data_IF_962191032771
#
_entry.id   IF_962191032771
#
_cell.length_a   1.000
_cell.length_b   1.000
_cell.length_c   1.000
_cell.angle_alpha   90.00
_cell.angle_beta   90.00
_cell.angle_gamma   90.00
#
_symmetry.space_group_name_H-M   'P 1'
#
loop_
_entity.id
_entity.type
_entity.pdbx_description
1 polymer ?
#
# COMPACT_ATOMS: atom_id res chain seq x y z
N UNK A 1 -3.28 9.44 18.84
CA UNK A 1 -2.78 8.25 18.15
C UNK A 1 -2.69 7.87 16.67
N UNK A 2 -1.35 7.43 16.01
CA UNK A 2 -0.82 7.98 14.49
C UNK A 2 -1.92 6.41 13.76
N UNK A 3 -2.58 6.52 12.88
CA UNK A 3 -3.10 5.54 12.35
C UNK A 3 -2.61 6.19 10.60
N UNK A 4 -2.06 4.57 10.01
CA UNK A 4 -2.37 4.32 8.78
C UNK A 4 -3.21 4.34 7.82
N UNK A 5 -3.09 4.77 6.49
CA UNK A 5 -3.90 4.61 5.88
C UNK A 5 -3.10 3.43 4.56
N UNK A 6 -4.07 2.08 4.02
CA UNK A 6 -3.93 1.63 2.93
C UNK A 6 -4.36 1.90 1.74
N UNK A 7 -4.09 2.03 0.69
CA UNK A 7 -5.07 2.63 -0.67
C UNK A 7 -4.25 1.39 -1.12
N UNK A 8 -4.90 1.03 -2.28
CA UNK A 8 -4.74 0.38 -3.34
C UNK A 8 -5.92 1.21 -4.39
N UNK A 9 -5.18 1.49 -5.91
CA UNK A 9 -5.96 1.87 -6.83
C UNK A 9 -5.20 1.30 -8.26
N UNK A 10 -6.35 0.80 -8.72
CA UNK A 10 -6.29 0.57 -10.26
C UNK A 10 -5.55 1.36 -11.48
N UNK A 11 -4.46 1.02 -11.99
CA UNK A 11 -4.25 1.95 -13.09
C UNK A 11 -5.15 2.68 -13.84
N UNK A 12 -5.94 1.68 -14.61
CA UNK A 12 -6.63 1.63 -15.74
C UNK A 12 -7.86 2.28 -15.38
N UNK A 13 -8.96 2.09 -14.32
CA UNK A 13 -9.77 2.63 -14.35
C UNK A 13 -10.22 3.76 -12.94
N UNK A 14 -9.14 3.75 -12.12
CA UNK A 14 -9.07 4.38 -11.32
C UNK A 14 -9.99 4.50 -10.25
N UNK A 15 -10.69 3.08 -9.81
CA UNK A 15 -11.12 2.53 -8.92
C UNK A 15 -10.21 2.20 -7.38
N UNK A 16 -10.26 2.58 -6.28
CA UNK A 16 -9.58 3.09 -5.58
C UNK A 16 -10.53 2.36 -4.25
N UNK A 17 -9.14 1.65 -3.53
CA UNK A 17 -10.18 1.31 -1.88
C UNK A 17 -8.91 1.51 -0.57
N UNK A 18 -9.50 2.43 0.20
CA UNK A 18 -8.92 2.95 1.61
C UNK A 18 -9.55 1.84 2.80
N UNK A 19 -8.46 1.64 3.47
CA UNK A 19 -8.52 1.34 4.99
C UNK A 19 -7.81 1.74 6.08
N UNK A 20 -8.31 2.29 7.14
CA UNK A 20 -7.39 2.62 8.07
C UNK A 20 -6.89 1.58 8.99
N UNK A 21 -5.66 1.68 9.25
CA UNK A 21 -5.26 0.60 10.40
C UNK A 21 -4.53 1.19 11.76
N UNK A 22 -4.54 0.71 12.79
CA UNK A 22 -4.01 1.20 13.86
C UNK A 22 -2.40 0.87 13.93
N UNK A 23 -1.66 0.08 13.19
CA UNK A 23 -0.71 0.01 12.98
C UNK A 23 -0.05 0.10 11.48
N UNK A 24 0.81 0.09 11.19
CA UNK A 24 1.28 0.33 9.59
C UNK A 24 2.84 -1.02 9.21
N UNK A 25 2.09 -1.84 10.07
CA UNK A 25 2.74 -3.29 10.02
C UNK A 25 2.77 -4.18 8.63
N UNK A 26 3.32 -5.23 8.76
CA UNK A 26 3.38 -6.50 8.02
C UNK A 26 1.87 -6.79 7.76
N UNK A 27 1.55 -7.46 9.18
CA UNK A 27 -0.04 -7.60 8.96
C UNK A 27 -1.48 -7.07 8.37
N UNK A 28 -1.31 -5.69 8.95
CA UNK A 28 -2.01 -4.46 8.43
C UNK A 28 -1.72 -4.26 6.95
N UNK A 29 -0.65 -4.63 6.55
CA UNK A 29 -0.51 -4.29 4.64
C UNK A 29 -0.94 -6.04 3.91
N UNK A 30 -1.09 -6.85 4.71
CA UNK A 30 -1.66 -7.87 3.64
C UNK A 30 -3.14 -7.76 4.02
N UNK A 31 -3.73 -7.43 5.36
CA UNK A 31 -4.95 -7.46 5.19
C UNK A 31 -5.83 -6.46 4.65
N UNK A 32 -5.07 -5.12 4.02
CA UNK A 32 -5.29 -4.54 3.75
C UNK A 32 -5.06 -4.80 2.06
N UNK A 33 -4.40 -5.48 1.51
CA UNK A 33 -4.55 -6.16 0.30
C UNK A 33 -5.72 -7.05 -0.03
N UNK A 34 -5.93 -8.21 1.00
CA UNK A 34 -7.37 -9.16 0.80
C UNK A 34 -8.20 -8.32 1.26
N UNK A 35 -8.75 -7.50 1.51
CA UNK A 35 -9.71 -6.45 2.10
C UNK A 35 -10.37 -5.80 0.21
N UNK A 36 -8.66 -5.17 0.06
CA UNK A 36 -9.10 -4.41 -1.18
C UNK A 36 -9.24 -5.68 -2.23
N UNK A 37 -9.04 -6.40 -2.69
CA UNK A 37 -9.28 -7.69 -3.73
C UNK A 37 -10.52 -8.38 -3.63
N UNK A 38 -11.15 -8.38 -2.29
CA UNK A 38 -12.52 -8.82 -2.13
C UNK A 38 -13.46 -7.39 -2.34
N UNK A 39 -13.04 -6.24 -2.08
CA UNK A 39 -14.26 -4.87 -2.58
C UNK A 39 -14.14 -5.01 -4.01
N UNK A 40 -13.13 -4.74 -4.68
CA UNK A 40 -12.76 -4.86 -6.30
C UNK A 40 -12.86 -6.40 -6.77
N UNK A 41 -13.90 -7.56 -6.12
CA UNK A 41 -14.01 -8.35 -7.05
C UNK A 41 -13.01 -9.19 -7.70
N UNK A 42 -11.52 -8.75 -7.26
CA UNK A 42 -10.49 -9.26 -7.82
C UNK A 42 -9.62 -8.83 -7.30
N UNK A 43 -8.05 -9.69 -7.56
CA UNK A 43 -6.78 -9.46 -7.94
C UNK A 43 -6.84 -9.04 -9.43
N UNK A 44 -5.35 -7.69 -9.18
CA UNK A 44 -4.98 -6.91 -10.52
C UNK A 44 -4.38 -7.90 -11.33
N UNK A 45 -5.06 -8.31 -12.69
CA UNK A 45 -3.54 -8.61 -13.82
C UNK A 45 -2.64 -7.82 -14.33
N UNK A 46 -1.74 -8.34 -13.88
CA UNK A 46 -0.21 -7.76 -14.43
C UNK A 46 0.39 -7.00 -13.10
N UNK A 47 1.26 -5.70 -13.12
CA UNK A 47 2.23 -5.76 -12.14
C UNK A 47 1.38 -4.81 -11.33
N UNK A 48 1.49 -5.04 -9.96
CA UNK A 48 1.02 -3.89 -8.75
C UNK A 48 2.25 -3.17 -8.24
N UNK A 49 2.25 -1.99 -8.57
CA UNK A 49 3.44 -0.94 -8.25
C UNK A 49 3.09 -0.56 -6.80
N UNK A 50 4.34 -0.76 -6.30
CA UNK A 50 4.66 -0.13 -5.07
C UNK A 50 6.19 0.44 -4.57
N UNK A 51 5.44 1.75 -4.20
CA UNK A 51 6.54 2.96 -3.78
C UNK A 51 7.59 2.13 -2.76
N UNK A 52 6.92 2.43 -1.54
CA UNK A 52 8.32 2.12 -0.23
C UNK A 52 7.23 0.71 0.79
N UNK A 53 7.83 -0.33 0.20
CA UNK A 53 7.39 -1.53 0.23
C UNK A 53 8.15 -1.83 2.12
N UNK A 54 8.86 -1.06 2.61
CA UNK A 54 9.62 -1.27 4.38
C UNK A 54 8.58 -2.31 4.97
N UNK A 55 7.48 -2.46 4.81
CA UNK A 55 6.33 -4.17 5.49
C UNK A 55 6.81 -5.16 4.61
N UNK A 56 7.42 -5.26 3.27
CA UNK A 56 7.99 -6.65 2.69
C UNK A 56 9.44 -6.77 2.44
N UNK A 57 9.59 -5.67 3.04
CA UNK A 57 11.95 -6.00 2.97
C UNK A 57 11.73 -6.41 4.43
N UNK A 58 13.04 -7.59 4.30
CA UNK A 58 13.71 -8.33 5.24
C UNK A 58 14.91 -7.52 5.26
N UNK A 59 15.58 -6.58 4.67
CA UNK A 59 17.15 -6.06 4.33
C UNK A 59 17.22 -5.46 3.57
N UNK A 60 18.46 -4.05 3.23
CA UNK A 60 18.24 -3.89 2.36
C UNK A 60 19.87 -3.90 1.90
N UNK A 61 20.37 -4.56 1.26
CA UNK A 61 21.64 -5.02 0.70
C UNK A 61 22.47 -4.00 0.19
N UNK A 62 23.27 -3.59 1.07
CA UNK A 62 24.72 -2.91 0.74
C UNK A 62 24.54 -1.69 -0.67
N UNK A 63 25.34 -1.07 -1.06
CA UNK A 63 25.94 -0.75 -2.08
C UNK A 63 25.05 -0.27 -3.71
N UNK A 64 24.44 -1.20 -3.53
CA UNK A 64 23.31 -1.52 -5.04
C UNK A 64 21.74 -1.67 -4.18
N UNK A 65 21.68 -1.24 -3.06
CA UNK A 65 20.54 -0.84 -2.20
C UNK A 65 19.16 -1.68 -3.08
N UNK A 66 19.61 -3.39 -3.49
CA UNK A 66 19.27 -4.10 -3.89
C UNK A 66 18.22 -4.33 -2.44
N UNK A 67 17.05 -4.86 -2.21
CA UNK A 67 15.92 -5.40 -1.76
C UNK A 67 15.63 -6.46 -1.26
N UNK A 68 15.71 -7.38 -0.19
CA UNK A 68 15.36 -8.55 0.51
C UNK A 68 14.33 -8.53 0.59
N UNK A 69 13.43 -9.50 -0.04
CA UNK A 69 12.08 -9.46 0.77
C UNK A 69 11.34 -10.35 1.62
N UNK A 70 10.74 -10.55 2.68
CA UNK A 70 10.42 -11.16 4.06
C UNK A 70 9.67 -12.18 3.05
N UNK A 71 10.49 -13.78 3.51
CA UNK A 71 9.41 -15.07 3.25
C UNK A 71 7.58 -15.14 3.14
N UNK A 72 7.15 -14.35 4.26
CA UNK A 72 5.82 -13.81 4.17
C UNK A 72 5.01 -13.00 3.04
N UNK A 73 6.15 -12.14 2.47
CA UNK A 73 5.95 -11.34 1.40
C UNK A 73 5.61 -12.29 0.29
N UNK A 74 6.95 -13.07 0.05
CA UNK A 74 7.02 -13.95 -1.01
C UNK A 74 6.14 -14.96 -1.48
N UNK A 75 5.07 -15.99 0.23
CA UNK A 75 4.39 -16.52 0.13
C UNK A 75 3.29 -15.82 -0.26
N UNK A 76 2.78 -14.90 0.03
CA UNK A 76 1.45 -13.92 -0.18
C UNK A 76 1.63 -13.50 -1.37
N UNK A 77 2.46 -12.90 -2.38
CA UNK A 77 2.55 -12.15 -3.23
C UNK A 77 2.50 -13.81 -4.07
N UNK A 78 3.06 -14.89 -3.92
CA UNK A 78 2.47 -16.49 -4.25
C UNK A 78 1.76 -16.76 -4.36
N UNK A 79 0.58 -16.62 -3.38
CA UNK A 79 -0.34 -17.33 -3.61
C UNK A 79 -1.61 -16.68 -4.02
N UNK A 80 -1.55 -15.07 -4.41
CA UNK A 80 -2.23 -14.44 -5.56
C UNK A 80 -1.96 -13.77 -6.47
N UNK A 81 -1.01 -14.82 -6.88
CA UNK A 81 -0.62 -14.51 -8.01
C UNK A 81 0.26 -12.87 -8.38
N UNK A 82 0.79 -12.12 -7.58
CA UNK A 82 0.63 -10.98 -7.73
C UNK A 82 2.50 -10.13 -8.06
N UNK A 83 2.76 -9.73 -9.10
CA UNK A 83 3.84 -9.29 -9.62
C UNK A 83 4.22 -7.90 -9.13
N UNK A 84 5.29 -7.83 -8.35
CA UNK A 84 5.55 -6.55 -7.70
C UNK A 84 6.46 -5.98 -8.40
N UNK A 85 5.85 -4.66 -8.67
CA UNK A 85 6.70 -3.39 -9.40
C UNK A 85 7.26 -2.63 -8.61
N UNK A 86 8.45 -1.97 -8.14
CA UNK A 86 8.87 -1.49 -7.24
C UNK A 86 9.37 0.12 -8.29
N UNK A 87 8.62 1.16 -7.71
CA UNK A 87 9.43 1.94 -8.06
C UNK A 87 10.08 3.02 -7.88
N UNK A 88 11.28 3.00 -8.52
CA UNK A 88 12.79 3.69 -8.76
C UNK A 88 12.47 4.78 -8.03
N UNK A 89 13.46 5.09 -6.77
CA UNK A 89 13.46 6.59 -5.88
C UNK A 89 13.88 7.53 -7.17
N UNK A 90 13.26 9.07 -6.19
CA UNK A 90 13.51 10.03 -6.87
C UNK A 90 12.49 10.69 -8.47
N UNK A 91 12.93 11.74 -8.71
CA UNK A 91 12.25 12.28 -10.17
C UNK A 91 11.87 11.39 -10.79
N UNK A 92 12.64 10.14 -11.89
CA UNK A 92 12.08 9.52 -12.80
C UNK A 92 11.26 8.39 -12.17
N UNK A 93 10.94 8.22 -11.24
CA UNK A 93 9.60 7.28 -10.91
C UNK A 93 8.46 8.27 -10.02
N UNK A 94 8.39 10.18 -9.91
CA UNK A 94 7.45 10.45 -9.75
C UNK A 94 6.24 10.28 -10.63
N UNK A 95 6.26 10.34 -11.64
CA UNK A 95 5.26 10.13 -13.01
C UNK A 95 4.41 9.27 -12.65
N UNK A 96 5.00 7.62 -11.93
CA UNK A 96 4.29 6.56 -11.60
C UNK A 96 3.32 6.14 -10.70
N UNK A 97 3.52 7.40 -10.03
CA UNK A 97 3.20 7.76 -8.57
C UNK A 97 1.81 9.03 -8.24
N UNK A 98 1.94 9.41 -9.38
CA UNK A 98 0.82 10.65 -9.27
C UNK A 98 -0.78 10.09 -9.34
N UNK A 99 -1.08 8.97 -9.70
CA UNK A 99 -2.78 8.94 -9.80
C UNK A 99 -2.97 8.29 -8.32
N UNK A 100 -1.79 7.30 -7.53
CA UNK A 100 -2.18 7.24 -6.15
C UNK A 100 -2.35 7.50 -5.33
N UNK A 101 -1.18 8.82 -5.24
CA UNK A 101 -1.34 10.31 -4.65
C UNK A 101 -2.23 11.31 -4.58
N UNK A 102 -2.55 11.40 -5.73
CA UNK A 102 -3.61 12.48 -6.09
C UNK A 102 -4.90 11.43 -5.41
N UNK A 103 -5.22 10.90 -5.26
CA UNK A 103 -6.07 9.44 -4.73
C UNK A 103 -6.35 9.72 -3.47
N UNK A 104 -5.02 9.34 -2.33
CA UNK A 104 -5.20 9.61 -1.22
C UNK A 104 -5.43 11.05 -1.16
N UNK A 105 -4.64 12.22 -1.50
CA UNK A 105 -5.19 13.88 -1.27
C UNK A 105 -6.74 13.72 -1.45
N UNK A 106 -7.17 13.17 -2.23
CA UNK A 106 -8.44 13.42 -2.55
C UNK A 106 -9.41 12.81 -1.68
N UNK A 107 -9.13 11.22 -1.09
CA UNK A 107 -9.70 10.40 -0.07
C UNK A 107 -9.83 11.60 1.43
N UNK A 108 -8.15 12.32 1.56
CA UNK A 108 -8.34 12.59 2.70
C UNK A 108 -8.92 14.10 2.94
N UNK A 109 -9.38 14.90 1.81
CA UNK A 109 -10.40 15.62 1.61
C UNK A 109 -11.47 15.78 2.13
N UNK A 110 -12.28 14.23 1.55
CA UNK A 110 -13.46 14.17 1.18
C UNK A 110 -13.87 13.49 2.77
N UNK A 111 -12.92 13.03 3.06
CA UNK A 111 -13.72 11.78 4.20
C UNK A 111 -12.86 12.51 5.79
N UNK A 112 -11.80 12.87 5.21
CA UNK A 112 -11.17 13.38 7.20
C UNK A 112 -11.55 14.83 7.27
N UNK A 113 -12.80 15.31 7.07
CA UNK A 113 -13.23 16.73 7.35
C UNK A 113 -14.23 16.59 7.90
N UNK A 114 -14.11 17.01 8.86
CA UNK A 114 -13.38 17.93 9.93
C UNK A 114 -12.45 16.68 10.58
N UNK A 115 -10.88 16.78 10.48
CA UNK A 115 -10.12 15.90 11.04
C UNK A 115 -10.74 14.83 11.76
N UNK A 116 -10.87 13.48 12.05
CA UNK A 116 -11.07 12.63 12.52
C UNK A 116 -10.43 12.60 14.40
N UNK A 117 -11.21 12.93 14.94
CA UNK A 117 -10.28 12.93 16.43
C UNK A 117 -10.14 11.30 17.14
N UNK A 118 -8.97 10.81 17.17
CA UNK A 118 -9.10 9.80 17.56
C UNK A 118 -8.96 10.13 19.08
N UNK A 119 -10.20 9.45 19.80
CA UNK A 119 -9.82 9.31 21.11
C UNK A 119 -9.19 8.24 21.77
N UNK A 120 -8.38 8.49 22.69
CA UNK A 120 -7.55 6.74 23.01
C UNK A 120 -8.49 6.34 24.00
N UNK A 121 -8.66 4.99 23.36
CA UNK A 121 -9.58 4.21 24.36
C UNK A 121 -8.36 3.90 24.86
N UNK A 122 -9.30 3.92 26.61
CA UNK A 122 -8.43 3.57 27.69
C UNK A 122 -9.33 2.03 27.66
N UNK A 123 -8.37 0.91 28.42
CA UNK A 123 -8.76 -0.03 28.64
C UNK A 123 -8.24 0.33 30.40
#
# INVERSE_FOLDING_TARGET
>A
MKCHLFCLRWSFSGKAVHRVFASGGQEAFFEGHEHAFRVLGGVPFGKIRYDNLKAAVASVLGFTWRRVETDRWTAFRSHYGIEPFYCTPGIEGAHEKGGVEGQIGWFRRNHFVPSPRSTRWRH
#
